data_IF_265722586127
#
_entry.id   IF_265722586127
#
_cell.length_a   1.000
_cell.length_b   1.000
_cell.length_c   1.000
_cell.angle_alpha   90.00
_cell.angle_beta   90.00
_cell.angle_gamma   90.00
#
_symmetry.space_group_name_H-M   'P 1'
#
loop_
_entity.id
_entity.type
_entity.pdbx_description
1 polymer ?
#
# COMPACT_ATOMS: atom_id res chain seq x y z
N UNK A 1 3.07 -31.66 -18.83
CA UNK A 1 3.33 -31.53 -17.40
C UNK A 1 2.74 -30.68 -16.63
N UNK A 2 2.64 -30.58 -15.64
CA UNK A 2 1.27 -29.53 -15.20
C UNK A 2 2.32 -28.89 -13.98
N UNK A 3 2.06 -27.90 -14.13
CA UNK A 3 2.76 -26.56 -12.91
C UNK A 3 1.77 -26.72 -11.81
N UNK A 4 1.38 -27.01 -10.67
CA UNK A 4 0.84 -26.83 -9.95
C UNK A 4 1.19 -25.33 -9.10
N UNK A 5 0.38 -24.20 -9.31
CA UNK A 5 0.75 -23.22 -8.49
C UNK A 5 0.38 -23.39 -6.78
N UNK A 6 0.95 -23.90 -6.51
CA UNK A 6 0.11 -23.63 -4.67
C UNK A 6 0.68 -21.65 -4.05
N UNK A 7 -0.35 -21.78 -3.68
CA UNK A 7 -0.71 -20.12 -3.12
C UNK A 7 -0.54 -20.54 -1.64
N UNK A 8 0.32 -20.00 -1.63
CA UNK A 8 0.83 -19.86 0.55
C UNK A 8 2.32 -19.27 0.15
N UNK A 9 2.16 -18.55 0.79
CA UNK A 9 3.33 -17.69 1.40
C UNK A 9 3.58 -16.39 0.57
N UNK A 10 3.31 -15.70 1.23
CA UNK A 10 3.52 -13.73 0.59
C UNK A 10 4.69 -12.97 1.26
N UNK A 11 5.55 -13.70 2.20
CA UNK A 11 6.57 -13.49 2.62
C UNK A 11 7.96 -13.76 2.91
N UNK A 12 8.36 -14.06 1.86
CA UNK A 12 9.74 -13.83 1.06
C UNK A 12 9.62 -14.86 -0.10
N UNK A 13 10.27 -14.18 -1.34
CA UNK A 13 10.61 -14.77 -2.43
C UNK A 13 12.03 -15.90 -2.02
N UNK A 14 12.11 -16.19 -1.72
CA UNK A 14 12.84 -17.80 -2.11
C UNK A 14 12.38 -18.36 -3.38
N UNK A 15 13.39 -18.36 -4.81
CA UNK A 15 12.32 -19.04 -5.46
C UNK A 15 13.78 -20.22 -5.32
N UNK A 16 12.69 -21.35 -4.80
CA UNK A 16 13.56 -22.28 -5.05
C UNK A 16 13.46 -23.23 -6.48
N UNK A 17 14.14 -23.50 -7.31
CA UNK A 17 13.81 -24.01 -8.68
C UNK A 17 14.18 -26.21 -8.00
N UNK A 18 13.67 -26.40 -8.85
CA UNK A 18 13.31 -28.23 -8.49
C UNK A 18 13.87 -28.55 -10.12
N UNK A 19 15.10 -29.68 -9.97
CA UNK A 19 14.94 -30.09 -11.34
C UNK A 19 13.27 -31.35 -10.76
N UNK A 20 13.48 -31.62 -12.68
CA UNK A 20 12.71 -32.84 -13.07
C UNK A 20 12.45 -34.36 -11.98
N UNK A 21 13.83 -33.92 -11.32
CA UNK A 21 14.19 -35.27 -10.34
C UNK A 21 14.13 -35.00 -9.10
N UNK A 22 13.20 -33.78 -8.27
CA UNK A 22 13.14 -33.93 -7.35
C UNK A 22 14.11 -33.45 -6.12
N UNK A 23 15.48 -33.17 -6.71
CA UNK A 23 16.81 -32.71 -6.02
C UNK A 23 16.41 -31.06 -5.98
N UNK A 24 16.93 -30.04 -5.04
CA UNK A 24 16.72 -28.96 -4.52
C UNK A 24 18.00 -28.19 -5.36
N UNK A 25 17.95 -27.25 -6.13
CA UNK A 25 19.58 -26.44 -6.36
C UNK A 25 19.63 -25.89 -5.02
N UNK A 26 21.00 -26.36 -4.16
CA UNK A 26 21.74 -25.00 -3.57
C UNK A 26 22.22 -24.19 -3.84
N UNK A 27 21.42 -23.13 -3.79
CA UNK A 27 22.08 -21.51 -3.64
C UNK A 27 20.91 -20.27 -3.59
N UNK A 28 21.25 -19.76 -2.65
CA UNK A 28 20.43 -18.49 -2.20
C UNK A 28 20.34 -17.06 -3.18
N UNK A 29 20.18 -16.89 -4.63
CA UNK A 29 20.12 -15.83 -5.03
C UNK A 29 19.63 -14.94 -4.98
N UNK A 30 19.86 -13.95 -4.48
CA UNK A 30 19.25 -12.62 -4.03
C UNK A 30 19.36 -11.87 -5.22
N UNK A 31 18.21 -12.14 -6.37
CA UNK A 31 17.72 -11.44 -7.94
C UNK A 31 17.03 -10.17 -7.41
N UNK A 32 17.81 -9.07 -7.79
CA UNK A 32 17.11 -7.51 -8.32
C UNK A 32 15.81 -7.87 -8.76
N UNK A 33 15.06 -7.83 -8.54
CA UNK A 33 13.63 -8.13 -9.64
C UNK A 33 13.29 -6.66 -10.08
N UNK A 34 13.59 -6.35 -11.32
CA UNK A 34 13.11 -4.99 -12.01
C UNK A 34 11.56 -4.53 -11.61
N UNK A 35 11.57 -3.03 -11.44
CA UNK A 35 10.46 -2.64 -11.03
C UNK A 35 9.40 -2.72 -11.55
N UNK A 36 9.12 -3.18 -13.01
CA UNK A 36 7.98 -3.53 -13.69
C UNK A 36 7.61 -5.01 -13.55
N UNK A 37 8.48 -6.38 -12.67
CA UNK A 37 7.76 -7.14 -12.70
C UNK A 37 7.50 -7.03 -11.04
N UNK A 38 7.26 -6.26 -10.16
CA UNK A 38 6.89 -6.08 -9.24
C UNK A 38 5.29 -4.81 -9.59
N UNK A 39 5.18 -4.40 -10.25
CA UNK A 39 4.17 -3.67 -11.01
C UNK A 39 3.37 -5.04 -11.14
N UNK A 40 3.98 -5.81 -12.41
CA UNK A 40 3.09 -6.52 -13.15
C UNK A 40 2.65 -7.93 -12.58
N UNK A 41 3.57 -8.24 -11.52
CA UNK A 41 3.20 -9.61 -10.64
C UNK A 41 1.92 -9.02 -9.34
N UNK A 42 2.04 -7.27 -9.15
CA UNK A 42 0.78 -7.16 -8.21
C UNK A 42 -0.14 -6.85 -9.31
N UNK A 43 0.06 -6.82 -10.72
CA UNK A 43 -1.25 -6.77 -11.61
C UNK A 43 -1.61 -7.42 -12.17
N UNK A 44 -1.24 -9.06 -11.89
CA UNK A 44 -1.72 -10.25 -12.02
C UNK A 44 -2.69 -10.38 -11.37
N UNK A 45 -2.67 -9.74 -9.76
CA UNK A 45 -3.40 -10.47 -8.82
C UNK A 45 -4.33 -9.38 -8.65
N UNK A 46 -4.47 -8.04 -9.20
CA UNK A 46 -5.58 -6.65 -9.07
C UNK A 46 -5.40 -6.07 -9.77
N UNK A 47 -4.14 -5.71 -10.76
CA UNK A 47 -4.57 -4.71 -12.10
C UNK A 47 -4.43 -4.84 -13.26
N UNK A 48 -4.63 -6.22 -13.65
CA UNK A 48 -5.13 -6.72 -14.86
C UNK A 48 -6.63 -6.20 -14.95
N UNK A 49 -6.80 -5.02 -15.74
CA UNK A 49 -7.82 -4.12 -16.12
C UNK A 49 -7.51 -2.51 -15.95
N UNK A 50 -6.47 -1.87 -15.32
CA UNK A 50 -6.69 -0.72 -15.36
C UNK A 50 -5.98 0.03 -16.35
N UNK A 51 -7.05 0.74 -16.76
CA UNK A 51 -6.71 2.22 -17.68
C UNK A 51 -5.46 3.27 -17.27
N UNK A 52 -4.45 2.88 -17.16
CA UNK A 52 -2.98 3.73 -16.34
C UNK A 52 -2.46 5.14 -17.18
N UNK A 53 -3.17 4.62 -19.00
CA UNK A 53 -3.23 5.97 -19.68
C UNK A 53 -3.85 6.90 -19.20
N UNK A 54 -5.39 7.02 -18.71
CA UNK A 54 -5.82 8.01 -18.27
C UNK A 54 -5.51 8.80 -17.06
N UNK A 55 -4.30 7.88 -16.31
CA UNK A 55 -3.68 8.81 -15.28
C UNK A 55 -2.19 9.80 -15.61
N UNK A 56 -1.66 9.27 -17.01
CA UNK A 56 -0.25 9.91 -17.41
C UNK A 56 -1.11 10.69 -18.00
N UNK A 57 -1.92 11.21 -18.53
CA UNK A 57 -2.88 12.35 -19.59
C UNK A 57 -3.67 13.60 -19.08
N UNK A 58 -4.20 13.73 -17.86
CA UNK A 58 -5.10 14.20 -17.70
C UNK A 58 -4.50 15.32 -16.52
N UNK A 59 -3.99 16.53 -17.13
CA UNK A 59 -4.35 17.56 -16.03
C UNK A 59 -5.46 17.51 -15.46
N UNK A 60 -5.98 17.78 -14.26
CA UNK A 60 -7.30 17.81 -13.76
C UNK A 60 -7.61 19.67 -14.05
N UNK A 61 -8.31 20.24 -14.71
CA UNK A 61 -9.26 21.78 -15.06
C UNK A 61 -9.12 21.81 -13.15
N UNK A 62 -9.46 23.41 -12.71
CA UNK A 62 -9.90 23.71 -11.87
C UNK A 62 -11.30 23.57 -11.40
N UNK A 63 -12.33 23.66 -12.83
CA UNK A 63 -13.64 23.37 -12.22
C UNK A 63 -14.29 22.11 -11.93
N UNK A 64 -13.13 21.04 -12.36
CA UNK A 64 -13.42 19.59 -12.62
C UNK A 64 -12.99 19.22 -10.88
N UNK A 65 -11.35 19.95 -10.61
CA UNK A 65 -11.19 19.71 -8.96
C UNK A 65 -12.02 20.05 -8.17
N UNK A 66 -12.77 21.36 -8.21
CA UNK A 66 -14.07 21.25 -7.90
C UNK A 66 -15.14 20.95 -7.31
N UNK A 67 -15.89 20.00 -8.25
CA UNK A 67 -16.94 19.60 -8.72
C UNK A 67 -16.43 18.34 -8.30
N UNK A 68 -15.22 17.37 -8.42
CA UNK A 68 -14.47 16.17 -7.47
C UNK A 68 -14.20 16.39 -5.74
N UNK A 69 -14.10 17.95 -5.72
CA UNK A 69 -13.94 18.17 -4.52
C UNK A 69 -15.55 18.18 -3.55
N UNK A 70 -16.67 18.53 -4.33
CA UNK A 70 -18.17 18.97 -3.79
C UNK A 70 -18.87 17.27 -4.25
N UNK A 71 -18.11 16.60 -4.46
CA UNK A 71 -18.88 15.39 -4.49
C UNK A 71 -18.66 14.29 -3.46
N UNK A 72 -17.30 14.65 -2.15
CA UNK A 72 -16.56 13.84 -1.83
C UNK A 72 -17.42 14.04 -0.19
N UNK A 73 -17.88 12.81 0.05
CA UNK A 73 -19.15 12.00 0.91
C UNK A 73 -18.28 12.19 2.65
N UNK A 74 -17.08 12.26 2.60
CA UNK A 74 -16.65 12.13 3.91
C UNK A 74 -15.05 12.70 3.58
N UNK A 75 -14.24 12.82 5.11
CA UNK A 75 -13.22 13.59 5.14
C UNK A 75 -11.81 12.38 4.52
N UNK A 76 -11.69 10.90 5.53
CA UNK A 76 -10.77 10.19 5.80
C UNK A 76 -11.32 9.15 5.27
N UNK A 77 -10.84 8.30 4.55
CA UNK A 77 -11.27 6.41 4.47
C UNK A 77 -9.98 5.78 4.71
N UNK A 78 -10.37 4.70 5.22
CA UNK A 78 -9.37 3.15 5.79
C UNK A 78 -9.84 2.01 5.02
N UNK A 79 -9.40 1.54 4.17
CA UNK A 79 -9.91 0.52 3.84
C UNK A 79 -8.80 -0.65 4.43
N UNK A 80 -9.48 -1.61 5.49
CA UNK A 80 -8.76 -2.67 6.16
C UNK A 80 -9.29 -3.94 6.60
N UNK A 81 -8.54 -4.79 6.17
CA UNK A 81 -9.03 -6.03 6.61
C UNK A 81 -8.65 -6.99 8.01
N UNK A 82 -8.42 -6.36 8.97
CA UNK A 82 -7.86 -6.83 10.08
C UNK A 82 -6.75 -5.64 10.89
N UNK A 83 -6.52 -5.60 11.71
CA UNK A 83 -5.24 -5.26 12.63
C UNK A 83 -4.38 -5.83 12.79
N UNK A 84 -4.17 -7.31 12.60
CA UNK A 84 -3.38 -8.16 12.88
C UNK A 84 -4.31 -9.40 12.67
N UNK A 85 -4.23 -10.24 11.88
CA UNK A 85 -4.18 -11.56 11.22
C UNK A 85 -2.84 -12.59 12.78
N UNK A 86 -3.60 -12.94 13.67
CA UNK A 86 -2.07 -13.23 14.59
C UNK A 86 -1.05 -13.95 13.76
N UNK A 87 -1.19 -14.59 12.99
CA UNK A 87 0.23 -15.56 12.10
C UNK A 87 0.77 -14.92 11.21
N UNK A 88 0.16 -13.95 10.37
CA UNK A 88 0.49 -12.92 9.19
C UNK A 88 0.40 -12.09 9.00
N UNK A 89 0.71 -11.03 10.12
CA UNK A 89 0.98 -9.55 9.70
C UNK A 89 1.69 -8.96 10.57
N UNK A 90 2.09 -8.00 10.05
CA UNK A 90 3.71 -7.21 10.12
C UNK A 90 3.29 -6.03 11.09
N UNK A 91 4.20 -6.05 12.30
CA UNK A 91 4.32 -4.78 13.26
C UNK A 91 3.72 -3.20 12.24
N UNK A 92 4.40 -3.17 11.28
CA UNK A 92 4.36 -2.08 10.60
C UNK A 92 3.08 -1.85 10.07
N UNK A 93 2.15 -2.65 9.87
CA UNK A 93 0.94 -2.20 9.37
C UNK A 93 -0.23 -1.75 10.62
N UNK A 94 0.86 -1.67 11.82
CA UNK A 94 -0.03 -0.98 13.03
C UNK A 94 -0.28 0.39 12.56
N UNK A 95 1.14 1.07 12.05
CA UNK A 95 0.89 2.37 11.34
C UNK A 95 -0.05 3.40 10.72
N UNK A 96 -1.27 1.80 9.83
CA UNK A 96 -2.23 2.68 9.15
C UNK A 96 -3.59 2.80 10.44
N UNK A 97 -3.28 2.11 11.36
CA UNK A 97 -4.37 2.59 12.48
C UNK A 97 -4.36 2.87 13.64
N UNK A 98 -2.85 3.23 13.71
CA UNK A 98 -2.25 4.34 14.59
C UNK A 98 -2.72 5.52 13.95
N UNK A 99 -2.10 5.69 12.53
CA UNK A 99 -2.19 7.15 12.06
C UNK A 99 -4.18 7.16 11.82
N UNK A 100 -4.98 6.53 11.58
CA UNK A 100 -6.43 6.24 11.36
C UNK A 100 -7.05 6.64 12.75
N UNK A 101 -6.84 6.46 13.99
CA UNK A 101 -7.21 6.94 15.12
C UNK A 101 -6.71 8.26 15.73
N UNK A 102 -5.45 8.85 15.37
CA UNK A 102 -4.92 9.78 15.48
C UNK A 102 -4.92 10.98 13.97
N UNK A 103 -5.43 10.83 12.95
CA UNK A 103 -6.15 11.79 11.86
C UNK A 103 -7.60 11.76 12.36
N UNK A 104 -8.24 11.15 12.85
CA UNK A 104 -9.97 11.23 13.20
C UNK A 104 -9.79 12.14 13.92
N UNK A 105 -8.76 11.86 15.36
CA UNK A 105 -8.62 13.08 16.63
C UNK A 105 -8.56 14.49 16.01
N UNK A 106 -7.59 15.15 15.05
CA UNK A 106 -7.34 15.89 14.82
C UNK A 106 -8.10 16.73 14.09
N UNK A 107 -9.01 15.87 12.91
CA UNK A 107 -9.88 16.52 12.29
C UNK A 107 -11.48 16.55 12.76
N UNK A 108 -11.36 16.09 14.44
CA UNK A 108 -12.73 16.50 15.66
C UNK A 108 -13.69 15.00 15.05
N UNK A 109 -13.70 14.65 14.01
CA UNK A 109 -14.44 13.43 13.61
C UNK A 109 -13.76 12.13 13.35
N UNK A 110 -14.23 11.02 13.63
CA UNK A 110 -13.52 9.85 13.09
C UNK A 110 -13.95 9.56 11.72
N UNK A 111 -12.30 9.26 11.09
CA UNK A 111 -12.57 8.77 9.75
C UNK A 111 -13.17 7.45 9.77
N UNK A 112 -13.59 7.31 8.08
CA UNK A 112 -14.53 6.23 7.72
C UNK A 112 -13.52 5.05 7.75
N UNK A 113 -14.45 3.78 7.81
CA UNK A 113 -13.57 2.90 6.89
C UNK A 113 -14.29 1.64 6.83
N UNK A 114 -13.86 0.98 6.22
CA UNK A 114 -14.33 -0.19 5.19
C UNK A 114 -13.60 -1.51 5.40
N UNK A 115 -13.97 -2.90 5.39
CA UNK A 115 -13.60 -4.20 5.32
C UNK A 115 -13.99 -4.38 6.77
N UNK A 116 -12.98 -5.12 7.33
CA UNK A 116 -12.76 -5.63 9.26
C UNK A 116 -12.45 -4.56 9.78
N UNK A 117 -12.82 -3.66 10.08
CA UNK A 117 -11.92 -2.45 11.19
C UNK A 117 -12.21 -3.10 12.92
N UNK A 118 -11.12 -3.41 12.96
CA UNK A 118 -10.88 -3.85 14.77
C UNK A 118 -10.16 -2.76 15.32
N UNK A 119 -11.29 -2.58 16.36
CA UNK A 119 -12.34 -3.13 16.76
C UNK A 119 -13.93 -2.46 16.21
N UNK A 120 -14.88 -2.99 15.82
CA UNK A 120 -16.19 -2.65 15.57
C UNK A 120 -16.28 -1.26 16.07
N UNK A 121 -16.57 -0.41 14.88
CA UNK A 121 -16.67 1.40 14.93
C UNK A 121 -17.87 2.23 14.75
N UNK A 122 -18.38 2.50 15.39
CA UNK A 122 -19.60 3.59 14.65
C UNK A 122 -19.12 3.98 13.36
N UNK A 123 -17.49 4.00 12.94
CA UNK A 123 -17.02 5.41 11.33
C UNK A 123 -16.99 3.64 10.42
N UNK A 124 -17.82 2.70 10.61
CA UNK A 124 -17.38 1.43 9.91
C UNK A 124 -19.01 2.27 8.33
N UNK A 125 -18.24 1.57 7.02
CA UNK A 125 -19.06 1.55 6.10
C UNK A 125 -19.19 0.39 5.38
N UNK A 126 -19.77 -0.03 4.87
CA UNK A 126 -19.95 -0.53 3.61
C UNK A 126 -19.74 -0.59 2.44
N UNK A 127 -18.43 -0.29 2.14
CA UNK A 127 -18.01 -0.13 0.25
C UNK A 127 -18.68 -1.25 -0.57
N UNK A 128 -19.30 -0.95 -1.30
CA UNK A 128 -19.62 -2.19 -2.40
C UNK A 128 -18.42 -3.07 -2.82
N UNK A 129 -18.51 -4.33 -3.12
CA UNK A 129 -17.37 -5.51 -3.51
C UNK A 129 -16.15 -5.35 -3.67
N UNK A 130 -15.75 -6.05 -4.52
CA UNK A 130 -14.50 -6.18 -4.53
C UNK A 130 -13.40 -5.52 -4.57
N UNK A 131 -11.74 -6.11 -4.72
CA UNK A 131 -10.78 -4.89 -5.23
C UNK A 131 -10.74 -3.74 -5.63
N UNK A 132 -11.58 -4.28 -6.96
CA UNK A 132 -11.91 -3.03 -7.97
C UNK A 132 -13.19 -1.75 -7.37
N UNK A 133 -14.04 -2.01 -6.70
CA UNK A 133 -15.04 -1.31 -6.17
C UNK A 133 -14.49 -0.66 -5.19
N UNK A 134 -13.26 -1.62 -4.76
CA UNK A 134 -12.67 -0.06 -3.61
C UNK A 134 -12.00 1.38 -4.26
N UNK A 135 -12.08 1.41 -5.11
CA UNK A 135 -11.85 3.07 -6.13
C UNK A 135 -13.51 3.67 -5.74
N UNK A 136 -14.44 3.22 -5.99
CA UNK A 136 -16.00 3.73 -5.83
C UNK A 136 -15.69 4.37 -4.24
N UNK A 137 -15.18 3.62 -3.63
CA UNK A 137 -15.85 3.99 -2.25
C UNK A 137 -14.65 5.07 -1.67
N UNK A 138 -12.95 4.73 -2.13
CA UNK A 138 -12.14 6.01 -2.07
C UNK A 138 -12.88 7.03 -2.40
N UNK A 139 -13.35 6.97 -3.77
CA UNK A 139 -13.93 7.99 -4.40
C UNK A 139 -14.88 9.15 -3.64
N UNK A 140 -15.50 8.56 -2.92
CA UNK A 140 -16.01 9.36 -1.66
C UNK A 140 -15.68 9.82 -0.33
N UNK A 141 -14.03 9.74 -0.41
CA UNK A 141 -13.30 10.53 0.62
C UNK A 141 -12.34 11.53 -0.05
N UNK A 142 -11.80 12.14 0.74
CA UNK A 142 -10.98 13.19 0.44
C UNK A 142 -9.84 12.80 0.44
N UNK A 143 -9.90 12.24 1.80
CA UNK A 143 -8.25 11.39 2.25
C UNK A 143 -8.47 9.75 1.80
N UNK A 144 -7.82 9.23 1.06
CA UNK A 144 -7.67 7.41 1.62
C UNK A 144 -6.07 6.96 1.54
N UNK A 145 -7.17 6.61 2.38
CA UNK A 145 -4.81 5.79 3.76
C UNK A 145 -4.67 4.89 2.89
N UNK A 146 -3.49 5.07 2.08
CA UNK A 146 -3.03 3.62 1.28
C UNK A 146 -1.78 3.43 1.61
N UNK A 147 -1.99 2.62 2.66
CA UNK A 147 -0.74 2.39 3.96
C UNK A 147 -0.47 0.98 3.65
N UNK A 148 0.67 0.54 3.54
CA UNK A 148 1.48 -0.40 2.79
C UNK A 148 1.94 -1.63 4.63
N UNK A 149 1.32 -3.04 3.77
CA UNK A 149 1.90 -3.81 5.07
C UNK A 149 3.27 -3.36 6.05
N UNK A 150 4.38 -3.16 4.88
CA UNK A 150 5.66 -3.11 5.70
C UNK A 150 6.19 -1.62 4.82
N UNK A 151 7.27 -1.28 5.71
CA UNK A 151 7.98 0.02 5.46
C UNK A 151 9.18 -0.74 4.18
N UNK A 152 9.70 -0.53 3.18
CA UNK A 152 10.47 -1.19 2.49
C UNK A 152 10.84 -0.51 1.09
N UNK A 153 11.82 -0.05 0.86
CA UNK A 153 12.45 1.16 -0.09
C UNK A 153 11.59 0.02 -1.64
N UNK A 154 11.17 1.11 -2.45
CA UNK A 154 10.60 0.50 -3.78
C UNK A 154 9.58 -0.75 -3.32
N UNK A 155 8.54 -0.60 -2.15
CA UNK A 155 7.67 -1.39 -2.07
C UNK A 155 6.34 -0.66 -1.80
N UNK A 156 5.75 -0.63 -2.89
CA UNK A 156 4.52 -0.13 -3.40
C UNK A 156 3.03 -1.22 -4.18
N UNK A 157 2.40 -0.96 -4.05
CA UNK A 157 1.23 -1.61 -4.01
C UNK A 157 0.06 -0.69 -5.23
N UNK A 158 -0.82 -1.56 -5.36
CA UNK A 158 -2.09 -0.94 -6.21
C UNK A 158 -2.72 0.01 -5.42
N UNK A 159 -2.48 -0.12 -3.79
CA UNK A 159 -3.32 1.23 -2.92
C UNK A 159 -3.30 2.36 -3.54
N UNK A 160 -1.89 2.87 -3.33
CA UNK A 160 -1.49 4.06 -3.56
C UNK A 160 -2.39 4.70 -5.05
N UNK A 161 -2.55 3.70 -6.22
CA UNK A 161 -3.14 3.77 -7.29
C UNK A 161 -4.28 3.97 -7.36
N UNK A 162 -4.83 3.13 -6.79
CA UNK A 162 -6.20 3.20 -6.77
C UNK A 162 -7.31 4.10 -6.04
N UNK A 163 -6.40 5.09 -5.02
CA UNK A 163 -6.79 6.29 -4.52
C UNK A 163 -6.81 7.72 -5.27
N UNK A 164 -5.23 7.41 -6.27
CA UNK A 164 -5.04 8.59 -7.83
C UNK A 164 -6.40 8.15 -8.86
N UNK A 165 -6.75 6.58 -9.02
CA UNK A 165 -7.80 6.48 -9.96
C UNK A 165 -9.16 6.74 -9.37
N UNK A 166 -9.14 7.13 -8.31
CA UNK A 166 -10.21 7.48 -7.47
C UNK A 166 -10.60 9.15 -7.59
N UNK A 167 -9.32 9.54 -7.80
CA UNK A 167 -9.25 10.71 -7.60
C UNK A 167 -9.42 11.48 -6.48
N UNK A 168 -8.73 10.73 -5.04
CA UNK A 168 -8.67 11.28 -4.00
C UNK A 168 -7.09 10.89 -3.72
N UNK A 169 -7.01 12.30 -2.97
CA UNK A 169 -5.38 12.31 -2.33
C UNK A 169 -5.41 11.12 -1.41
N UNK A 170 -3.93 10.50 -1.71
CA UNK A 170 -3.25 9.22 -1.16
C UNK A 170 -2.91 9.70 0.13
N UNK A 171 -2.96 9.06 1.38
CA UNK A 171 -1.89 9.16 2.62
C UNK A 171 -1.39 8.15 2.27
N UNK A 172 0.04 7.92 2.21
CA UNK A 172 0.69 6.87 2.01
C UNK A 172 1.83 6.53 2.97
N UNK A 173 2.08 5.54 3.83
CA UNK A 173 3.81 4.92 3.92
C UNK A 173 3.36 3.25 3.54
N UNK A 174 5.02 2.76 3.44
CA UNK A 174 5.11 2.23 2.58
C UNK A 174 6.83 2.18 2.56
N UNK A 175 7.02 2.76 0.56
CA UNK A 175 8.26 2.84 0.11
C UNK A 175 8.52 4.30 0.34
N UNK A 176 9.57 4.64 1.35
CA UNK A 176 9.69 6.15 1.31
C UNK A 176 9.84 7.03 0.12
N UNK A 177 10.58 6.03 -0.56
CA UNK A 177 11.33 6.68 -2.14
C UNK A 177 10.07 6.51 -3.01
N UNK A 178 8.94 6.79 -2.74
CA UNK A 178 7.88 6.32 -3.44
C UNK A 178 7.63 7.79 -4.39
N UNK A 179 8.19 8.71 -4.19
CA UNK A 179 7.71 9.98 -4.87
C UNK A 179 9.29 10.03 -6.32
N UNK A 180 9.85 8.96 -6.11
CA UNK A 180 10.86 8.96 -7.29
C UNK A 180 10.10 8.11 -8.55
N UNK A 181 8.57 7.83 -8.26
CA UNK A 181 8.10 7.22 -9.60
C UNK A 181 6.85 7.71 -9.60
N UNK A 182 6.14 8.27 -8.32
CA UNK A 182 4.75 9.34 -8.03
C UNK A 182 4.90 10.71 -7.51
N UNK A 183 4.58 11.55 -8.29
CA UNK A 183 4.72 13.16 -7.92
C UNK A 183 4.25 13.17 -6.57
N UNK A 184 5.02 13.92 -5.81
CA UNK A 184 5.11 13.87 -4.55
C UNK A 184 3.92 15.00 -4.27
N UNK A 185 3.14 15.32 -4.92
CA UNK A 185 2.83 16.48 -5.17
C UNK A 185 1.45 16.25 -5.04
N UNK A 186 0.72 14.86 -5.35
CA UNK A 186 -0.20 14.08 -5.39
C UNK A 186 -0.62 13.34 -4.38
N UNK A 187 0.42 13.27 -2.91
CA UNK A 187 0.05 12.29 -2.25
C UNK A 187 0.46 12.64 -1.28
N UNK A 188 0.51 12.93 0.13
CA UNK A 188 1.10 12.59 1.50
C UNK A 188 2.13 11.64 2.15
N UNK A 189 3.22 11.90 2.05
CA UNK A 189 3.87 11.06 2.58
C UNK A 189 3.94 10.88 4.29
N UNK A 190 3.72 9.76 4.81
CA UNK A 190 3.94 9.70 6.14
C UNK A 190 5.46 9.16 6.32
N UNK A 191 5.96 9.12 7.12
CA UNK A 191 7.54 8.47 7.59
C UNK A 191 7.43 8.44 8.58
N UNK A 192 8.30 6.76 9.11
CA UNK A 192 8.21 6.54 10.21
C UNK A 192 9.93 6.12 9.97
N UNK A 193 10.50 6.69 11.37
CA UNK A 193 11.95 6.03 11.23
C UNK A 193 12.15 4.91 11.37
N UNK A 194 13.64 4.21 10.30
CA UNK A 194 13.42 2.88 10.32
C UNK A 194 14.23 2.03 11.24
N UNK A 195 14.84 2.80 12.48
CA UNK A 195 15.54 2.32 14.18
C UNK A 195 13.97 2.03 14.71
N UNK A 196 12.49 2.89 14.65
CA UNK A 196 11.81 2.32 15.11
C UNK A 196 11.19 1.73 14.11
N UNK A 197 10.81 1.14 12.69
CA UNK A 197 10.27 -0.24 12.48
C UNK A 197 10.70 -1.36 13.08
N UNK A 198 12.26 -1.20 12.76
CA UNK A 198 12.88 -2.61 13.33
C UNK A 198 12.73 -2.43 14.67
N UNK A 199 12.57 -2.15 15.48
CA UNK A 199 12.59 -2.02 17.01
C UNK A 199 10.96 -2.71 16.81
N UNK A 200 10.03 -2.32 15.92
CA UNK A 200 8.53 -2.81 16.37
C UNK A 200 8.32 -4.08 15.85
N UNK A 201 9.35 -4.65 14.41
CA UNK A 201 9.13 -6.07 14.12
C UNK A 201 10.37 -6.70 15.12
N UNK A 202 10.57 -6.58 15.71
CA UNK A 202 11.68 -7.70 17.12
C UNK A 202 10.21 -7.57 18.33
N UNK A 203 9.57 -6.85 18.49
CA UNK A 203 7.80 -7.19 19.44
C UNK A 203 7.21 -8.66 18.77
N UNK A 204 7.45 -8.79 17.86
CA UNK A 204 6.22 -10.18 17.31
C UNK A 204 6.97 -10.73 16.09
N UNK A 205 7.31 -12.08 16.19
CA UNK A 205 7.95 -13.03 15.28
C UNK A 205 6.85 -13.72 14.60
N UNK A 206 6.73 -13.85 13.24
CA UNK A 206 5.84 -14.75 12.70
C UNK A 206 5.48 -15.93 12.33
N UNK A 207 6.38 -16.41 13.94
CA UNK A 207 6.48 -17.68 13.23
C UNK A 207 5.22 -18.29 14.97
N UNK A 208 4.94 -16.93 15.63
CA UNK A 208 4.10 -17.03 16.86
C UNK A 208 3.11 -16.38 16.88
N UNK A 209 1.85 -16.82 17.39
CA UNK A 209 0.89 -15.88 17.62
C UNK A 209 1.08 -14.84 19.02
N UNK A 210 1.93 -14.58 19.36
CA UNK A 210 2.50 -13.89 20.58
C UNK A 210 3.40 -12.62 20.39
N UNK A 211 2.27 -11.61 20.66
CA UNK A 211 3.17 -9.74 20.34
C UNK A 211 3.69 -9.70 22.36
N UNK A 212 4.94 -9.35 21.90
CA UNK A 212 5.23 -8.42 23.54
C UNK A 212 4.90 -7.13 23.71
N UNK A 213 4.14 -6.56 23.35
CA UNK A 213 4.13 -5.48 23.72
C UNK A 213 3.94 -4.59 25.09
N UNK A 214 5.48 -3.59 24.93
CA UNK A 214 5.32 -3.48 26.40
C UNK A 214 4.29 -2.45 26.46
N UNK A 215 4.19 -2.45 27.75
CA UNK A 215 3.09 -1.81 28.93
C UNK A 215 2.02 -1.97 29.00
N UNK A 216 1.77 -2.97 28.04
CA UNK A 216 0.53 -4.00 27.86
C UNK A 216 0.08 -5.17 28.49
N UNK A 217 -1.13 -5.04 29.12
CA UNK A 217 -1.49 -6.32 30.38
C UNK A 217 -2.02 -7.49 29.60
N UNK A 218 -2.26 -7.95 28.70
CA UNK A 218 -3.03 -8.70 28.23
C UNK A 218 -1.52 -9.38 27.10
N UNK A 219 -0.60 -9.02 27.27
CA UNK A 219 0.44 -9.23 26.38
C UNK A 219 0.89 -11.06 27.21
N UNK A 220 0.92 -12.07 26.17
CA UNK A 220 1.94 -12.10 24.87
C UNK A 220 0.17 -12.25 24.01
N UNK A 221 -0.78 -11.99 24.27
CA UNK A 221 -2.11 -11.43 23.55
C UNK A 221 -2.98 -11.06 23.33
N UNK A 222 -2.25 -9.49 22.98
CA UNK A 222 -3.54 -8.28 23.44
C UNK A 222 -4.55 -8.53 22.74
N UNK A 223 -5.37 -7.80 23.05
CA UNK A 223 -6.92 -7.61 21.94
C UNK A 223 -6.00 -6.28 21.03
N UNK A 224 -7.06 -6.19 19.62
CA UNK A 224 -6.89 -6.01 18.90
C UNK A 224 -7.14 -4.05 19.56
N UNK A 225 -7.76 -3.40 20.08
CA UNK A 225 -7.81 -2.56 20.53
C UNK A 225 -6.58 -2.04 21.56
N UNK A 226 -6.00 -3.12 22.26
CA UNK A 226 -4.84 -2.65 23.12
C UNK A 226 -3.67 -2.58 21.80
N UNK A 227 -3.85 -3.52 21.23
CA UNK A 227 -2.54 -3.07 19.71
C UNK A 227 -2.99 -1.96 19.31
N UNK A 228 -4.07 -1.61 18.92
CA UNK A 228 -3.92 -0.16 18.10
C UNK A 228 -3.62 1.42 19.24
N UNK A 229 -4.14 0.79 20.29
CA UNK A 229 -3.78 1.36 21.73
C UNK A 229 -1.88 1.94 22.09
N UNK A 230 -1.43 0.96 21.57
CA UNK A 230 -0.23 0.77 22.13
C UNK A 230 0.06 1.34 20.65
N UNK A 231 0.25 1.25 19.84
CA UNK A 231 0.54 1.66 18.06
C UNK A 231 0.43 3.07 18.28
N UNK A 232 -1.18 3.65 18.81
CA UNK A 232 -1.38 5.53 18.93
C UNK A 232 -0.07 5.83 19.84
N UNK A 233 0.29 5.23 20.83
CA UNK A 233 1.10 6.01 21.96
C UNK A 233 2.58 5.72 21.27
N UNK A 234 3.05 4.70 21.13
CA UNK A 234 4.32 4.49 20.38
C UNK A 234 4.82 5.33 19.12
N UNK A 235 3.57 5.52 17.94
CA UNK A 235 4.19 6.34 17.18
C UNK A 235 3.54 7.61 16.82
N UNK A 236 2.78 8.18 17.96
CA UNK A 236 2.53 9.43 17.67
C UNK A 236 3.43 10.76 17.48
N UNK A 237 4.55 10.55 17.65
CA UNK A 237 4.78 11.86 17.50
C UNK A 237 6.01 11.54 16.36
N UNK A 238 6.02 10.37 15.65
CA UNK A 238 6.19 9.86 14.64
C UNK A 238 5.28 10.31 12.97
N UNK A 239 4.11 10.49 13.61
CA UNK A 239 2.84 10.63 12.76
C UNK A 239 2.23 12.11 12.80
N UNK A 240 2.97 12.54 13.89
CA UNK A 240 2.14 14.03 14.02
C UNK A 240 2.26 15.06 12.72
N UNK A 241 3.88 14.90 12.34
CA UNK A 241 3.66 15.73 11.09
C UNK A 241 3.20 15.64 9.49
N UNK A 242 2.92 14.01 9.72
CA UNK A 242 2.07 13.76 8.21
C UNK A 242 0.11 13.65 9.05
N UNK A 243 0.17 14.02 10.32
CA UNK A 243 -1.51 14.30 10.49
C UNK A 243 -1.76 15.99 10.67
N UNK A 244 -0.26 16.63 11.21
CA UNK A 244 -0.72 17.90 10.96
C UNK A 244 -0.59 18.62 9.14
N UNK A 245 0.00 17.88 8.45
CA UNK A 245 -0.23 18.07 7.18
C UNK A 245 -1.41 17.58 6.40
N UNK A 246 -1.85 16.63 6.64
CA UNK A 246 -3.14 16.43 6.07
C UNK A 246 -4.25 16.92 6.69
N UNK A 247 -4.26 17.65 7.92
CA UNK A 247 -5.17 18.56 8.55
C UNK A 247 -5.15 20.05 7.92
N UNK A 248 -3.85 20.35 7.42
CA UNK A 248 -3.78 21.55 6.74
C UNK A 248 -4.60 22.23 5.05
N UNK A 249 -4.72 20.53 4.76
CA UNK A 249 -5.09 20.17 3.60
C UNK A 249 -6.73 19.84 3.34
N UNK A 250 -6.55 19.72 4.55
CA UNK A 250 -8.45 19.20 4.96
C UNK A 250 -8.86 20.74 4.76
N UNK A 251 -8.48 21.74 5.76
CA UNK A 251 -8.60 23.42 6.15
C UNK A 251 -8.55 23.70 4.50
N UNK A 252 -7.64 23.77 3.78
CA UNK A 252 -7.73 24.32 2.31
C UNK A 252 -8.07 23.78 1.33
N UNK A 253 -9.53 24.09 0.84
CA UNK A 253 -9.52 23.42 -0.12
C UNK A 253 -8.87 23.72 -1.60
N UNK A 254 -8.29 24.85 -1.45
CA UNK A 254 -7.45 25.12 -2.83
C UNK A 254 -6.33 24.71 -2.79
N UNK A 255 -5.70 23.86 -1.00
CA UNK A 255 -4.57 23.51 -1.48
C UNK A 255 -5.08 21.85 -1.93
N UNK A 256 -5.91 21.69 -1.21
CA UNK A 256 -6.97 20.14 -1.39
C UNK A 256 -6.76 19.89 -3.25
N UNK A 257 -7.55 20.87 -4.03
CA UNK A 257 -7.64 21.29 -5.00
C UNK A 257 -6.62 21.33 -6.22
N UNK A 258 -5.34 22.02 -5.43
CA UNK A 258 -4.09 21.89 -6.39
C UNK A 258 -3.29 20.36 -5.99
N UNK A 259 -3.34 20.07 -5.48
CA UNK A 259 -3.04 18.43 -4.87
C UNK A 259 -3.68 17.82 -6.47
N UNK A 260 -5.00 17.40 -6.72
CA UNK A 260 -5.71 17.02 -7.72
C UNK A 260 -5.31 17.55 -8.92
N UNK A 261 -4.98 18.92 -9.04
CA UNK A 261 -4.52 19.29 -10.38
C UNK A 261 -3.26 19.01 -10.95
N UNK A 262 -2.16 18.66 -10.07
CA UNK A 262 -0.91 18.23 -10.35
C UNK A 262 -0.87 16.97 -11.27
N UNK A 263 -0.06 16.62 -12.39
CA UNK A 263 -0.23 15.04 -13.35
C UNK A 263 0.95 14.25 -12.18
N UNK A 264 0.18 13.01 -12.10
CA UNK A 264 0.25 11.97 -11.44
C UNK A 264 1.73 11.68 -11.61
N UNK A 265 2.25 11.48 -12.83
CA UNK A 265 3.71 10.73 -12.99
C UNK A 265 4.39 12.63 -13.20
N UNK A 266 5.22 12.62 -12.73
CA UNK A 266 6.74 13.65 -13.01
C UNK A 266 7.07 13.47 -14.79
N UNK A 267 7.09 14.62 -15.50
CA UNK A 267 7.15 14.63 -17.39
C UNK A 267 8.61 14.18 -17.43
N UNK A 268 9.66 13.79 -16.13
CA UNK A 268 10.93 13.01 -16.42
C UNK A 268 11.13 11.78 -15.95
N UNK A 269 9.68 11.41 -15.44
CA UNK A 269 9.27 9.85 -15.39
C UNK A 269 9.41 9.50 -16.78
N UNK A 270 10.33 8.44 -17.21
CA UNK A 270 10.80 8.21 -18.30
C UNK A 270 9.98 6.59 -18.05
N UNK A 271 8.60 6.66 -17.99
CA UNK A 271 7.66 5.40 -17.81
C UNK A 271 7.62 5.26 -19.48
N UNK A 272 8.77 4.93 -19.92
CA UNK A 272 8.51 4.53 -21.64
C UNK A 272 7.42 3.21 -21.33
N UNK A 273 6.46 3.28 -22.42
CA UNK A 273 5.39 2.40 -23.01
C UNK A 273 5.63 1.05 -22.22
N UNK A 274 6.63 0.67 -22.29
CA UNK A 274 6.99 -1.12 -21.41
C UNK A 274 6.73 -1.06 -20.13
N UNK A 275 6.84 0.23 -19.47
CA UNK A 275 6.96 -0.33 -17.69
C UNK A 275 5.36 -0.39 -17.15
N UNK A 276 4.25 0.24 -18.29
CA UNK A 276 3.14 0.33 -17.66
C UNK A 276 2.10 -0.98 -17.85
N UNK A 277 2.54 -1.48 -19.39
CA UNK A 277 1.71 -2.57 -19.89
C UNK A 277 2.11 -4.20 -19.28
N UNK A 278 2.92 -4.29 -18.62
CA UNK A 278 3.53 -5.36 -18.19
C UNK A 278 4.18 -5.98 -19.31
N UNK A 279 4.72 -4.85 -20.09
CA UNK A 279 6.10 -5.73 -20.94
C UNK A 279 7.46 -5.64 -20.50
N UNK A 280 7.74 -4.57 -19.69
CA UNK A 280 8.82 -4.80 -19.14
C UNK A 280 9.37 -6.43 -18.47
N UNK A 281 8.73 -6.73 -17.04
CA UNK A 281 8.60 -7.88 -16.83
C UNK A 281 8.85 -9.52 -17.48
N UNK A 282 7.93 -9.21 -18.76
CA UNK A 282 7.60 -10.33 -19.13
C UNK A 282 8.90 -10.19 -20.07
N UNK A 283 9.27 -9.28 -20.38
CA UNK A 283 10.58 -9.42 -21.47
C UNK A 283 11.65 -9.31 -20.20
N UNK A 284 11.75 -9.16 -18.97
CA UNK A 284 12.94 -9.45 -18.17
C UNK A 284 12.77 -11.10 -18.18
N UNK A 285 11.37 -11.26 -17.51
CA UNK A 285 11.25 -13.19 -17.51
C UNK A 285 11.79 -13.83 -18.46
N UNK A 286 11.10 -13.43 -19.92
CA UNK A 286 11.72 -13.52 -21.13
C UNK A 286 13.64 -13.48 -21.26
N UNK A 287 13.98 -12.70 -21.18
CA UNK A 287 15.38 -12.63 -21.22
C UNK A 287 16.13 -13.41 -19.67
N UNK A 288 15.72 -13.51 -18.89
CA UNK A 288 15.77 -14.43 -17.92
C UNK A 288 15.79 -16.17 -18.48
N UNK A 289 14.42 -16.05 -19.06
CA UNK A 289 14.53 -17.58 -19.41
C UNK A 289 15.34 -18.00 -20.68
N UNK A 290 15.60 -16.98 -21.37
CA UNK A 290 16.91 -17.49 -22.67
C UNK A 290 17.80 -17.34 -22.10
N UNK A 291 18.16 -16.55 -21.43
CA UNK A 291 19.61 -16.67 -20.45
C UNK A 291 20.00 -18.35 -19.72
N UNK A 292 18.75 -18.86 -19.22
CA UNK A 292 18.99 -20.18 -18.47
C UNK A 292 18.17 -20.56 -20.11
N UNK A 293 18.55 -20.94 -21.18
CA UNK A 293 18.37 -22.02 -22.10
C UNK A 293 16.96 -22.54 -22.01
N UNK A 294 15.82 -21.95 -21.40
CA UNK A 294 14.78 -22.91 -21.25
C UNK A 294 14.23 -23.50 -22.22
N UNK A 295 13.70 -24.33 -22.29
CA UNK A 295 13.23 -25.15 -23.81
C UNK A 295 11.84 -24.84 -24.19
N UNK A 296 11.19 -23.52 -23.46
CA UNK A 296 10.10 -22.51 -24.16
C UNK A 296 10.47 -21.78 -25.27
N UNK A 297 12.22 -21.34 -25.47
CA UNK A 297 13.00 -20.45 -25.76
C UNK A 297 13.85 -20.89 -26.78
N UNK A 298 14.44 -22.16 -26.50
CA UNK A 298 15.13 -22.86 -27.17
C UNK A 298 14.30 -23.90 -28.37
N UNK A 299 13.89 -23.50 -29.61
CA UNK A 299 13.45 -23.97 -30.67
C UNK A 299 14.10 -23.18 -32.24
#
# INVERSE_FOLDING_TARGET
REVYWNYGDLSQYDMVFYRSTGQPLKGTLTAYVPLATRLAYNSEAGCAGYDLRGLAQAKMSREDARKELDRKKFNCLLISNTVMKRRFYNMDATVRHAFWTLLGEALGEPCKGAGFIYPPHPAAIVCPGTHLESRECMGLAKFAMTMENQQEDGWFSEKVFNALLAKTVPVYFGAPDLGKYVNPKRFVLCTVADSKIKAMRKIHTKRTEHINLPGVKSSPYPTDREVVAWAVRELREELNSCVQRVKEIHENDEAYMAMLQEPVFLDNANVSRKWIDGTSPAVGIADYMKTLQSPLFTA
#
